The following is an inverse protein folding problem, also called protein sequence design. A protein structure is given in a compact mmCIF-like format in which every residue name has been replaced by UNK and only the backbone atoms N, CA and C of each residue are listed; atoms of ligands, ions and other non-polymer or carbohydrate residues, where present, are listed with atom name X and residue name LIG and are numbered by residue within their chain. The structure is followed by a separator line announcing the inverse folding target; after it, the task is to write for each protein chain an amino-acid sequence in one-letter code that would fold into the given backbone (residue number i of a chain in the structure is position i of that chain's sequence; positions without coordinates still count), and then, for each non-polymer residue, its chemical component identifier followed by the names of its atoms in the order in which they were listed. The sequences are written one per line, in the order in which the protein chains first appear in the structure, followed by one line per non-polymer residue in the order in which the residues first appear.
data_IF_042887714777
#
_entry.id   IF_042887714777
#
_cell.length_a   1.000
_cell.length_b   1.000
_cell.length_c   1.000
_cell.angle_alpha   90.00
_cell.angle_beta   90.00
_cell.angle_gamma   90.00
#
_symmetry.space_group_name_H-M   'P 1'
#
loop_
_entity.id
_entity.type
_entity.pdbx_description
1 polymer ?
#
# COMPACT_ATOMS: atom_id res chain seq x y z
N UNK A 1 30.22 63.58 55.91
CA UNK A 1 29.32 63.92 54.64
C UNK A 1 29.25 62.83 53.80
N UNK A 2 29.45 61.32 54.76
CA UNK A 2 29.67 59.99 53.58
C UNK A 2 28.95 58.66 54.12
N UNK A 3 27.39 59.52 54.28
CA UNK A 3 26.16 58.40 54.40
C UNK A 3 25.22 58.16 53.48
N UNK A 4 25.20 59.18 51.97
CA UNK A 4 24.56 58.91 51.10
C UNK A 4 24.77 58.11 50.07
N UNK A 5 25.80 57.88 49.99
CA UNK A 5 26.41 56.75 48.81
C UNK A 5 26.10 55.53 48.51
N UNK A 6 26.26 54.92 49.84
CA UNK A 6 26.13 53.18 49.86
C UNK A 6 24.97 53.43 50.26
N UNK A 7 23.71 53.78 49.99
CA UNK A 7 22.29 53.36 50.00
C UNK A 7 21.69 53.81 48.47
N UNK A 8 21.96 54.34 47.84
CA UNK A 8 21.94 54.47 46.10
C UNK A 8 22.64 52.92 45.44
N UNK A 9 23.63 52.55 45.86
CA UNK A 9 24.29 51.06 44.99
C UNK A 9 23.91 50.32 45.99
N UNK A 10 23.00 49.84 46.65
CA UNK A 10 22.00 48.67 47.62
C UNK A 10 20.48 49.07 46.70
N UNK A 11 20.10 49.84 46.93
CA UNK A 11 18.82 50.01 45.93
C UNK A 11 19.05 49.42 44.62
N UNK A 12 20.31 49.90 43.75
CA UNK A 12 20.18 49.87 42.41
C UNK A 12 20.47 48.50 42.29
N UNK A 13 21.27 47.69 42.95
CA UNK A 13 21.21 45.99 42.91
C UNK A 13 20.16 45.65 43.25
N UNK A 14 19.13 46.35 44.50
CA UNK A 14 17.66 45.40 44.49
C UNK A 14 17.08 45.17 43.15
N UNK A 15 17.15 46.43 42.85
CA UNK A 15 15.87 47.01 41.42
C UNK A 15 16.77 46.36 40.56
N UNK A 16 17.60 46.09 40.29
CA UNK A 16 18.10 45.09 39.01
C UNK A 16 18.18 43.67 39.50
N UNK A 17 18.48 43.56 40.23
CA UNK A 17 17.60 42.06 40.80
C UNK A 17 16.03 41.86 40.22
N UNK A 18 15.20 42.66 41.19
CA UNK A 18 13.94 42.44 40.33
C UNK A 18 13.36 42.74 38.97
N UNK A 19 14.13 43.37 38.46
CA UNK A 19 13.98 43.31 37.10
C UNK A 19 14.67 42.09 36.22
N UNK A 20 15.52 41.35 36.60
CA UNK A 20 15.97 40.31 36.39
C UNK A 20 15.25 39.17 36.32
N UNK A 21 14.50 38.78 37.37
CA UNK A 21 13.46 37.99 37.93
C UNK A 21 12.17 38.08 37.04
N UNK A 22 11.71 39.48 37.10
CA UNK A 22 10.66 39.62 35.72
C UNK A 22 11.29 39.62 34.80
N UNK A 23 12.24 39.76 34.09
CA UNK A 23 12.46 39.56 32.74
C UNK A 23 12.65 37.64 32.23
N UNK A 24 12.98 36.79 33.40
CA UNK A 24 13.14 35.86 33.21
C UNK A 24 11.57 35.28 32.93
N UNK A 25 10.55 35.71 34.30
CA UNK A 25 9.31 35.52 34.18
C UNK A 25 8.56 35.47 32.32
N UNK A 26 8.96 36.68 31.99
CA UNK A 26 8.75 37.00 30.78
C UNK A 26 9.22 36.07 29.76
N UNK A 27 10.25 35.69 30.11
CA UNK A 27 11.03 34.48 28.83
C UNK A 27 10.47 33.49 29.21
N UNK A 28 10.00 32.64 30.49
CA UNK A 28 9.34 31.43 30.35
C UNK A 28 7.92 31.74 29.96
N UNK A 29 7.50 32.60 30.43
CA UNK A 29 6.09 32.96 29.83
C UNK A 29 5.85 32.81 28.15
N UNK A 30 6.56 33.57 27.23
CA UNK A 30 7.19 33.52 26.17
C UNK A 30 7.41 32.45 25.64
N UNK A 31 8.50 31.19 26.01
CA UNK A 31 8.82 30.07 26.23
C UNK A 31 7.76 28.69 25.86
N UNK A 32 6.73 29.06 27.17
CA UNK A 32 5.79 28.35 27.69
C UNK A 32 4.81 28.65 26.17
N UNK A 33 4.39 29.60 25.76
CA UNK A 33 4.05 30.31 24.58
C UNK A 33 4.13 29.82 23.05
N UNK A 34 5.34 29.83 23.03
CA UNK A 34 6.12 29.00 21.47
C UNK A 34 6.00 27.85 21.43
N UNK A 35 6.45 27.56 23.29
CA UNK A 35 6.53 25.49 23.12
C UNK A 35 4.69 25.19 22.64
N UNK A 36 3.85 25.87 23.02
CA UNK A 36 2.29 25.55 22.95
C UNK A 36 1.96 25.42 21.56
N UNK A 37 2.75 26.06 20.31
CA UNK A 37 2.80 26.44 18.55
C UNK A 37 3.40 25.16 18.46
N UNK A 38 4.84 24.51 18.68
CA UNK A 38 5.59 23.38 18.40
C UNK A 38 5.18 22.22 19.21
N UNK A 39 4.30 21.42 18.15
CA UNK A 39 3.87 20.09 18.30
C UNK A 39 4.86 19.44 18.07
N UNK A 40 5.58 19.30 18.64
CA UNK A 40 6.92 17.65 18.83
C UNK A 40 6.35 16.34 19.42
N UNK A 41 5.60 16.10 17.84
CA UNK A 41 5.29 14.78 18.13
C UNK A 41 6.60 13.55 17.75
N UNK A 42 7.05 13.12 18.90
CA UNK A 42 8.00 12.09 19.27
C UNK A 42 7.44 10.76 19.48
N UNK A 43 7.47 9.60 18.07
CA UNK A 43 6.86 8.40 18.61
C UNK A 43 8.52 7.60 18.80
N UNK A 44 7.96 7.50 20.79
CA UNK A 44 8.70 6.82 21.46
C UNK A 44 8.24 5.67 21.65
N UNK A 45 7.16 4.58 20.81
CA UNK A 45 7.44 3.86 21.03
C UNK A 45 8.28 2.81 20.36
N UNK A 46 8.21 1.28 20.33
CA UNK A 46 9.43 0.46 20.34
C UNK A 46 9.13 0.37 18.51
N UNK A 47 8.02 -0.21 18.35
CA UNK A 47 7.27 -0.33 16.89
C UNK A 47 7.34 0.55 16.19
N UNK A 48 7.49 1.94 16.33
CA UNK A 48 7.22 3.58 15.86
C UNK A 48 5.81 3.09 14.57
N UNK A 49 4.44 2.68 15.72
CA UNK A 49 3.51 2.47 15.33
C UNK A 49 2.89 3.71 14.83
N UNK A 50 3.16 4.95 15.07
CA UNK A 50 2.81 6.21 14.98
C UNK A 50 3.63 6.67 13.57
N UNK A 51 4.27 6.35 13.11
CA UNK A 51 5.16 6.98 11.94
C UNK A 51 5.59 6.42 10.58
N UNK A 52 4.72 7.49 9.77
CA UNK A 52 4.82 6.42 8.34
C UNK A 52 6.19 6.18 7.87
N UNK A 53 6.08 5.19 6.96
CA UNK A 53 7.43 4.94 6.49
C UNK A 53 8.13 5.87 5.25
N UNK A 54 9.35 5.26 5.20
CA UNK A 54 9.70 6.53 3.89
C UNK A 54 8.93 6.39 2.91
N UNK A 55 8.27 4.92 2.30
CA UNK A 55 8.00 5.03 1.34
C UNK A 55 6.63 5.81 0.95
N UNK A 56 5.64 5.63 1.91
CA UNK A 56 4.37 6.40 2.19
C UNK A 56 4.76 7.83 2.10
N UNK A 57 5.53 8.13 2.77
CA UNK A 57 6.25 9.45 2.43
C UNK A 57 6.44 10.12 0.98
N UNK A 58 7.17 9.28 0.61
CA UNK A 58 7.52 9.95 -0.96
C UNK A 58 6.29 9.46 -1.58
N UNK A 59 5.38 8.41 -1.55
CA UNK A 59 3.83 8.67 -2.45
C UNK A 59 3.29 9.50 -2.09
N UNK A 60 2.80 10.42 -0.47
CA UNK A 60 2.22 11.84 0.11
C UNK A 60 2.73 12.77 -0.72
N UNK A 61 3.82 12.72 -1.08
CA UNK A 61 5.06 14.10 -1.97
C UNK A 61 4.68 14.39 -2.84
N UNK A 62 4.11 13.09 -4.03
CA UNK A 62 3.89 13.26 -5.18
C UNK A 62 2.47 13.33 -5.78
N UNK A 63 1.40 12.95 -4.62
CA UNK A 63 0.16 13.19 -4.96
C UNK A 63 -0.11 13.88 -5.98
N UNK A 64 -1.07 14.15 -7.08
CA UNK A 64 -1.14 15.13 -8.59
C UNK A 64 -2.29 15.80 -7.75
N UNK A 65 -3.49 15.50 -7.26
CA UNK A 65 -4.24 16.19 -6.77
C UNK A 65 -4.68 15.82 -5.22
N UNK A 66 -5.87 16.87 -4.50
CA UNK A 66 -6.66 16.81 -3.86
C UNK A 66 -7.56 15.68 -2.97
N UNK A 67 -7.09 14.85 -2.35
CA UNK A 67 -7.78 13.90 -1.76
C UNK A 67 -8.41 14.18 -0.37
N UNK A 68 -9.68 14.00 -0.41
CA UNK A 68 -10.47 13.84 1.42
C UNK A 68 -10.64 12.84 1.65
N UNK A 69 -10.08 12.30 3.09
CA UNK A 69 -10.09 11.03 3.64
C UNK A 69 -11.44 11.45 4.64
N UNK A 70 -12.70 10.59 4.38
CA UNK A 70 -13.69 10.46 5.27
C UNK A 70 -13.81 9.34 6.05
N UNK A 71 -13.38 9.31 7.40
CA UNK A 71 -13.37 8.33 8.35
C UNK A 71 -14.31 8.24 9.11
N UNK A 72 -15.21 6.90 9.15
CA UNK A 72 -16.25 6.75 9.91
C UNK A 72 -15.72 5.53 10.90
N UNK A 73 -16.18 6.54 12.34
CA UNK A 73 -16.20 5.84 13.37
C UNK A 73 -17.39 5.72 14.25
N UNK A 74 -18.13 4.73 14.83
CA UNK A 74 -18.62 4.80 15.92
C UNK A 74 -18.59 5.06 17.27
N UNK A 75 -17.88 6.22 17.12
CA UNK A 75 -17.14 6.57 18.97
C UNK A 75 -17.89 6.54 20.38
N UNK A 76 -19.10 7.20 19.30
CA UNK A 76 -19.81 7.79 20.66
C UNK A 76 -20.53 6.82 21.17
N UNK A 77 -21.10 5.97 20.50
CA UNK A 77 -21.47 4.54 21.02
C UNK A 77 -21.33 3.54 22.28
N UNK A 78 -22.08 3.48 22.97
CA UNK A 78 -21.41 3.14 24.86
C UNK A 78 -21.14 1.75 24.41
N UNK A 79 -21.97 0.79 23.40
CA UNK A 79 -21.69 -0.29 23.41
C UNK A 79 -20.50 -0.85 22.40
N UNK A 80 -19.81 -0.33 21.96
CA UNK A 80 -18.42 -0.55 21.11
C UNK A 80 -17.52 -0.94 22.40
N UNK A 81 -17.17 -2.03 21.52
CA UNK A 81 -16.13 -2.85 22.67
C UNK A 81 -14.85 -2.14 22.92
N UNK A 82 -13.88 -2.08 24.23
CA UNK A 82 -13.11 -1.23 24.46
C UNK A 82 -11.57 -1.44 23.13
N UNK A 83 -11.72 -2.80 22.62
CA UNK A 83 -10.47 -2.83 21.70
C UNK A 83 -10.67 -2.27 20.52
N UNK A 84 -12.10 -2.11 19.98
CA UNK A 84 -12.43 -1.06 18.69
C UNK A 84 -12.18 0.14 19.32
N UNK A 85 -12.79 0.46 20.22
CA UNK A 85 -12.41 2.39 20.58
C UNK A 85 -11.14 2.56 21.01
N UNK A 86 -10.16 1.22 21.41
CA UNK A 86 -8.73 2.35 21.52
C UNK A 86 -8.71 1.83 19.70
N UNK A 87 -8.70 0.78 19.15
CA UNK A 87 -8.21 0.80 17.70
C UNK A 87 -8.63 1.99 16.93
N UNK A 88 -10.10 2.86 16.99
CA UNK A 88 -10.15 3.53 16.20
C UNK A 88 -9.81 4.86 16.13
N UNK A 89 -9.46 5.06 17.74
CA UNK A 89 -8.53 6.09 18.04
C UNK A 89 -7.30 6.26 17.42
N UNK A 90 -6.57 5.57 17.35
CA UNK A 90 -4.98 4.76 17.10
C UNK A 90 -5.06 5.38 14.95
N UNK A 91 -6.57 4.54 14.67
CA UNK A 91 -6.61 4.99 12.90
C UNK A 91 -6.64 6.47 12.93
N UNK A 92 -7.39 6.74 13.97
CA UNK A 92 -7.58 8.29 14.01
C UNK A 92 -6.79 9.01 13.68
N UNK A 93 -5.47 8.67 14.67
CA UNK A 93 -4.39 10.10 14.76
C UNK A 93 -3.42 9.39 13.99
N UNK A 94 -3.44 7.88 13.51
CA UNK A 94 -2.62 7.65 12.51
C UNK A 94 -2.78 8.09 10.90
N UNK A 95 -3.97 8.31 10.51
CA UNK A 95 -4.86 9.08 9.71
C UNK A 95 -4.21 10.96 9.53
N UNK A 96 -4.21 11.54 10.97
CA UNK A 96 -3.64 12.57 11.41
C UNK A 96 -2.38 12.85 10.65
N UNK A 97 -1.22 12.10 10.53
CA UNK A 97 -0.06 11.46 10.32
C UNK A 97 0.00 12.13 8.84
N UNK A 98 -0.64 11.13 7.88
CA UNK A 98 -0.98 11.24 6.88
C UNK A 98 -1.06 12.31 5.96
N UNK A 99 -2.08 13.13 6.76
CA UNK A 99 -2.26 14.56 6.75
C UNK A 99 -0.70 16.17 7.28
N UNK A 100 -0.24 15.70 7.76
CA UNK A 100 0.53 16.34 8.39
C UNK A 100 1.40 16.19 7.19
N UNK A 101 1.98 14.83 6.87
CA UNK A 101 2.86 14.64 5.73
C UNK A 101 2.08 15.05 4.85
N UNK A 102 1.58 15.09 3.86
CA UNK A 102 1.01 15.12 2.55
C UNK A 102 1.06 16.66 1.71
N UNK A 103 1.55 17.82 2.83
CA UNK A 103 2.41 18.70 1.89
C UNK A 103 0.92 19.72 2.11
N UNK A 104 -0.49 19.31 2.45
CA UNK A 104 -1.78 19.70 2.21
C UNK A 104 -2.42 19.38 1.18
N UNK A 105 -2.02 17.99 0.60
CA UNK A 105 -2.99 17.51 -0.47
C UNK A 105 -3.92 16.54 0.28
N UNK A 106 -3.99 16.05 1.51
CA UNK A 106 -4.86 15.56 1.79
C UNK A 106 -6.12 16.15 2.75
N UNK A 107 -6.96 16.29 2.98
CA UNK A 107 -7.78 16.91 3.98
C UNK A 107 -8.55 15.85 4.65
N UNK A 108 -8.99 15.45 5.57
CA UNK A 108 -9.41 14.49 6.63
C UNK A 108 -10.71 15.04 7.39
N UNK A 109 -11.58 14.29 7.81
CA UNK A 109 -13.12 14.42 7.77
C UNK A 109 -13.13 13.14 8.80
N UNK A 110 -13.48 13.47 10.30
CA UNK A 110 -13.73 12.41 11.29
C UNK A 110 -15.56 12.43 11.62
N UNK A 111 -16.35 11.28 10.93
CA UNK A 111 -17.53 10.87 10.92
C UNK A 111 -17.72 10.24 12.15
N UNK A 112 -18.84 10.44 13.09
CA UNK A 112 -19.35 9.53 14.40
C UNK A 112 -20.73 8.69 13.42
N UNK A 113 -20.50 7.53 12.71
CA UNK A 113 -21.92 7.10 12.28
C UNK A 113 -22.83 6.51 13.96
N UNK A 114 -24.29 7.45 13.89
CA UNK A 114 -25.01 6.42 14.97
C UNK A 114 -26.31 5.66 14.49
N UNK A 115 -27.15 4.96 15.02
CA UNK A 115 -28.11 4.58 14.17
C UNK A 115 -28.94 5.85 13.88
N UNK A 116 -29.96 5.14 12.43
CA UNK A 116 -30.79 6.35 12.16
C UNK A 116 -30.48 7.87 11.87
N UNK A 117 -28.82 7.90 11.92
CA UNK A 117 -28.38 9.67 11.31
C UNK A 117 -27.65 9.49 9.44
N UNK A 118 -28.15 10.23 9.07
CA UNK A 118 -27.87 10.73 7.71
C UNK A 118 -26.27 10.49 7.58
N UNK A 119 -25.19 10.17 8.54
CA UNK A 119 -23.87 9.87 8.45
C UNK A 119 -23.97 8.62 8.32
N UNK A 120 -24.73 7.58 8.86
CA UNK A 120 -24.68 6.23 8.84
C UNK A 120 -25.55 6.28 7.63
N UNK A 121 -26.55 6.92 7.06
CA UNK A 121 -27.16 6.81 5.40
C UNK A 121 -25.53 6.77 4.58
N UNK A 122 -24.86 7.61 4.94
CA UNK A 122 -23.58 7.36 3.99
C UNK A 122 -22.77 6.47 3.97
N UNK A 123 -22.26 6.37 5.26
CA UNK A 123 -21.53 5.08 5.37
C UNK A 123 -21.91 3.36 4.67
N UNK A 124 -23.03 3.70 4.76
CA UNK A 124 -23.82 2.32 4.01
C UNK A 124 -23.96 2.73 2.54
N UNK A 125 -24.10 3.70 1.62
CA UNK A 125 -23.91 4.33 0.02
C UNK A 125 -22.49 4.50 0.03
N UNK A 126 -21.28 4.42 0.74
CA UNK A 126 -20.36 3.92 0.11
C UNK A 126 -19.71 2.48 0.38
N UNK A 127 -20.70 1.60 0.99
CA UNK A 127 -20.19 0.12 1.23
C UNK A 127 -19.64 0.56 2.31
N UNK A 128 -19.23 0.89 3.59
CA UNK A 128 -18.33 0.76 5.00
C UNK A 128 -19.26 -0.53 5.14
N UNK A 129 -18.73 -1.28 5.77
CA UNK A 129 -19.44 -2.56 6.54
C UNK A 129 -19.32 -2.47 8.07
N UNK A 130 -20.89 -2.66 8.35
CA UNK A 130 -21.13 -2.56 10.02
C UNK A 130 -20.94 -3.90 10.76
N UNK A 131 -20.09 -4.02 12.00
CA UNK A 131 -20.04 -4.61 12.92
C UNK A 131 -20.73 -4.89 13.73
N UNK A 132 -21.98 -6.21 14.33
CA UNK A 132 -22.56 -6.31 15.26
C UNK A 132 -22.13 -6.33 16.08
N UNK A 133 -23.08 -5.85 17.31
CA UNK A 133 -23.02 -6.01 18.76
C UNK A 133 -23.88 -7.12 19.23
N UNK A 134 -23.82 -7.81 20.41
CA UNK A 134 -24.44 -8.43 21.11
C UNK A 134 -26.13 -7.93 21.44
N UNK A 135 -25.87 -6.23 21.63
CA UNK A 135 -27.48 -5.56 21.41
C UNK A 135 -28.03 -5.26 20.51
N UNK A 136 -27.60 -5.66 19.19
CA UNK A 136 -28.33 -6.31 18.12
C UNK A 136 -28.24 -4.70 17.31
N UNK A 137 -27.28 -3.40 18.22
CA UNK A 137 -26.59 -2.59 17.49
C UNK A 137 -25.75 -2.74 16.40
N UNK A 138 -25.20 -1.99 15.70
CA UNK A 138 -24.39 -2.18 14.83
C UNK A 138 -23.12 -0.76 14.29
N UNK A 139 -22.24 -1.47 14.75
CA UNK A 139 -21.13 0.32 14.31
C UNK A 139 -20.58 -0.10 13.19
N UNK A 140 -19.09 1.16 13.05
CA UNK A 140 -18.91 1.32 12.21
C UNK A 140 -17.29 1.85 12.09
N UNK A 141 -16.63 1.33 11.34
CA UNK A 141 -14.70 1.46 11.47
C UNK A 141 -14.25 1.70 10.24
N UNK A 142 -14.06 2.62 9.72
CA UNK A 142 -14.03 2.26 7.67
C UNK A 142 -13.44 3.50 7.62
N UNK A 143 -12.54 3.76 6.07
CA UNK A 143 -12.49 5.19 5.57
C UNK A 143 -13.05 5.08 3.92
N UNK A 144 -13.25 5.91 3.68
CA UNK A 144 -13.64 6.69 2.21
C UNK A 144 -12.23 7.94 1.77
N UNK A 145 -11.46 7.24 1.04
CA UNK A 145 -10.72 7.85 0.20
C UNK A 145 -11.55 8.45 -1.28
N UNK A 146 -11.66 10.06 -1.48
CA UNK A 146 -12.34 10.52 -2.68
C UNK A 146 -11.26 11.51 -3.38
N UNK A 147 -10.92 11.55 -4.35
CA UNK A 147 -10.30 12.42 -5.27
C UNK A 147 -10.87 12.33 -6.64
N UNK A 148 -11.47 13.52 -7.11
CA UNK A 148 -11.76 14.12 -8.05
C UNK A 148 -13.48 13.46 -8.06
N UNK A 149 -13.52 12.36 -9.07
CA UNK A 149 -14.79 11.59 -9.52
C UNK A 149 -14.86 10.30 -8.46
N UNK A 150 -13.27 10.07 -8.28
CA UNK A 150 -12.98 8.56 -7.55
C UNK A 150 -13.04 8.54 -6.22
N UNK A 151 -13.59 7.25 -5.93
CA UNK A 151 -13.81 6.74 -4.44
C UNK A 151 -12.74 5.46 -4.64
N UNK A 152 -12.75 5.00 -3.04
CA UNK A 152 -11.97 3.81 -2.77
C UNK A 152 -12.06 3.35 -1.58
N UNK A 153 -12.77 2.50 -1.00
CA UNK A 153 -13.36 2.43 -0.04
C UNK A 153 -12.56 1.05 1.44
N UNK A 154 -12.38 1.48 2.79
CA UNK A 154 -11.86 0.23 3.51
C UNK A 154 -13.02 0.45 4.04
N UNK A 155 -13.68 -1.10 4.00
CA UNK A 155 -15.01 -1.10 4.55
C UNK A 155 -15.20 -1.35 5.87
N UNK A 156 -14.07 -1.99 6.37
CA UNK A 156 -13.91 -1.97 7.86
C UNK A 156 -12.38 -2.28 8.50
N UNK A 157 -11.28 -1.63 9.27
CA UNK A 157 -10.29 -1.62 9.68
C UNK A 157 -10.62 -2.78 10.84
N UNK A 158 -10.36 -3.92 10.35
CA UNK A 158 -10.05 -4.92 11.68
C UNK A 158 -8.57 -5.04 11.72
N UNK A 159 -8.94 -5.57 13.54
CA UNK A 159 -7.61 -5.35 14.42
C UNK A 159 -6.93 -6.08 14.38
N UNK A 160 -7.16 -7.79 14.09
CA UNK A 160 -6.37 -8.58 13.39
C UNK A 160 -5.32 -8.30 12.10
N UNK A 161 -5.79 -6.93 11.25
CA UNK A 161 -4.50 -6.45 10.09
C UNK A 161 -4.02 -5.77 10.48
N UNK A 162 -4.15 -5.14 11.77
CA UNK A 162 -3.39 -3.78 11.64
C UNK A 162 -1.84 -3.84 11.57
N UNK A 163 -1.17 -4.13 11.42
CA UNK A 163 0.14 -4.66 10.59
C UNK A 163 -0.22 -3.87 9.13
N UNK A 164 -1.14 -4.34 8.19
CA UNK A 164 -1.13 -3.64 7.11
C UNK A 164 -2.06 -2.53 6.93
N UNK A 165 -2.69 -2.14 8.35
CA UNK A 165 -2.96 -0.34 8.40
C UNK A 165 -2.34 0.68 7.27
N UNK A 166 -0.81 0.71 7.47
CA UNK A 166 -0.51 1.73 6.56
C UNK A 166 -0.44 1.58 5.38
N UNK A 167 -0.20 0.15 5.00
CA UNK A 167 -0.47 -0.70 3.42
C UNK A 167 -1.52 -0.32 3.23
N UNK A 168 -2.76 -0.87 3.64
CA UNK A 168 -4.29 -0.79 3.13
C UNK A 168 -4.71 1.04 2.94
N UNK A 169 -4.20 2.01 3.87
CA UNK A 169 -4.70 3.20 4.04
C UNK A 169 -3.69 4.09 2.78
N UNK A 170 -2.33 3.84 2.84
CA UNK A 170 -1.55 4.03 1.45
C UNK A 170 -2.06 3.78 -0.47
N UNK A 171 -2.83 2.69 -0.24
CA UNK A 171 -3.01 1.69 -1.32
C UNK A 171 -4.30 2.60 -1.93
N UNK A 172 -5.14 2.87 -0.35
CA UNK A 172 -6.55 3.57 -1.45
C UNK A 172 -6.08 4.78 -1.58
N UNK A 173 -4.91 5.63 -0.96
CA UNK A 173 -4.72 6.91 -1.58
C UNK A 173 -4.40 7.01 -2.91
N UNK A 174 -3.28 5.61 -3.18
CA UNK A 174 -2.77 6.03 -4.44
C UNK A 174 -3.56 5.71 -5.56
N UNK A 175 -5.04 4.49 -5.29
CA UNK A 175 -5.75 4.21 -6.36
C UNK A 175 -6.66 5.01 -6.70
N UNK A 176 -7.11 6.06 -5.50
CA UNK A 176 -8.38 7.26 -5.77
C UNK A 176 -7.34 8.68 -6.42
N UNK A 177 -6.48 8.38 -6.37
CA UNK A 177 -5.53 10.00 -6.88
C UNK A 177 -4.59 9.44 -8.40
N UNK A 178 -5.03 7.91 -8.72
CA UNK A 178 -3.79 7.46 -9.78
C UNK A 178 -4.98 8.11 -10.98
N UNK A 179 -4.67 8.73 -11.81
CA UNK A 179 -5.08 9.19 -12.42
C UNK A 179 -5.67 7.72 -14.11
N UNK A 180 -4.96 6.88 -14.48
CA UNK A 180 -4.71 5.62 -14.71
C UNK A 180 -4.05 4.80 -13.87
N UNK A 181 -5.00 3.67 -13.77
CA UNK A 181 -4.18 2.57 -13.78
C UNK A 181 -2.81 2.02 -14.11
N UNK A 182 -1.83 1.79 -13.71
CA UNK A 182 0.01 1.60 -14.82
C UNK A 182 -0.88 0.12 -15.43
N UNK A 183 -0.45 -0.04 -16.54
CA UNK A 183 -0.13 -1.37 -17.03
C UNK A 183 0.44 -2.62 -17.05
N UNK A 184 0.16 -3.82 -16.74
CA UNK A 184 1.07 -4.91 -16.82
C UNK A 184 0.74 -5.60 -18.32
N UNK A 185 1.48 -5.49 -18.65
CA UNK A 185 1.92 -6.96 -19.51
C UNK A 185 2.21 -8.21 -19.44
N UNK A 186 1.08 -9.00 -19.53
CA UNK A 186 1.41 -10.59 -19.08
C UNK A 186 1.82 -11.33 -20.13
N UNK A 187 3.22 -11.57 -20.63
CA UNK A 187 3.73 -12.67 -21.72
C UNK A 187 3.70 -13.74 -21.50
N UNK A 188 2.98 -15.22 -21.54
CA UNK A 188 3.31 -16.69 -20.90
C UNK A 188 2.90 -17.29 -21.80
N UNK A 189 3.79 -18.79 -21.99
CA UNK A 189 3.37 -19.52 -22.77
C UNK A 189 2.35 -20.99 -21.91
N UNK A 190 2.24 -20.23 -20.71
CA UNK A 190 0.81 -20.90 -19.99
C UNK A 190 -0.39 -20.25 -20.38
N UNK A 191 -1.23 -20.54 -19.94
CA UNK A 191 -3.03 -20.24 -19.77
C UNK A 191 -3.46 -19.13 -18.68
N UNK A 192 -1.71 -18.45 -18.37
CA UNK A 192 -2.47 -17.76 -16.90
C UNK A 192 -3.42 -16.64 -17.02
N UNK A 193 -3.59 -15.95 -18.32
CA UNK A 193 -4.78 -14.81 -18.47
C UNK A 193 -6.08 -15.49 -19.39
N UNK A 194 -6.81 -15.11 -18.81
CA UNK A 194 -7.91 -15.33 -19.50
C UNK A 194 -8.41 -15.02 -20.53
N UNK A 195 -9.15 -15.23 -21.48
CA UNK A 195 -9.71 -14.46 -22.84
C UNK A 195 -10.39 -13.33 -22.57
N UNK A 196 -9.90 -12.23 -23.41
CA UNK A 196 -10.90 -11.21 -22.93
C UNK A 196 -12.47 -10.95 -23.54
N UNK A 197 -12.67 -12.16 -24.57
CA UNK A 197 -13.80 -11.95 -24.85
C UNK A 197 -14.98 -12.87 -24.33
N UNK A 198 -16.24 -12.58 -24.44
CA UNK A 198 -16.88 -13.29 -23.93
C UNK A 198 -17.29 -14.82 -24.37
N UNK A 199 -18.11 -15.95 -23.53
CA UNK A 199 -17.81 -17.30 -24.17
C UNK A 199 -18.94 -17.29 -25.31
N UNK A 200 -18.32 -18.06 -26.40
CA UNK A 200 -19.31 -18.52 -27.43
C UNK A 200 -19.72 -20.14 -26.71
N UNK A 201 -21.00 -19.70 -27.09
CA UNK A 201 -22.13 -20.54 -26.59
C UNK A 201 -21.56 -22.31 -26.43
N UNK A 202 -20.80 -22.44 -24.68
CA UNK A 202 -20.66 -24.07 -24.58
C UNK A 202 -19.33 -24.03 -24.40
N UNK A 203 -18.14 -23.35 -24.35
CA UNK A 203 -16.99 -23.70 -23.96
C UNK A 203 -16.82 -23.26 -22.42
N UNK A 204 -16.23 -24.08 -21.86
CA UNK A 204 -15.40 -23.22 -20.35
C UNK A 204 -14.33 -22.75 -20.51
N UNK A 205 -14.77 -21.15 -20.39
CA UNK A 205 -13.35 -19.99 -20.01
C UNK A 205 -12.78 -20.69 -19.15
N UNK A 206 -11.15 -21.00 -19.84
CA UNK A 206 -9.96 -20.31 -18.77
C UNK A 206 -9.92 -19.12 -18.18
N UNK A 207 -10.28 -19.33 -16.84
CA UNK A 207 -10.20 -18.21 -15.96
C UNK A 207 -9.01 -17.40 -15.54
N UNK A 208 -8.77 -16.35 -15.63
CA UNK A 208 -7.64 -16.00 -14.81
C UNK A 208 -7.00 -16.35 -13.96
N UNK A 209 -5.67 -16.31 -13.55
CA UNK A 209 -5.24 -17.37 -12.43
C UNK A 209 -5.57 -16.78 -11.60
N UNK A 210 -5.38 -16.79 -9.50
CA UNK A 210 -5.77 -16.42 -8.56
C UNK A 210 -4.59 -14.85 -8.71
N UNK A 211 -3.30 -15.18 -9.27
CA UNK A 211 -2.68 -13.96 -8.69
C UNK A 211 -2.96 -12.27 -9.90
N UNK A 212 -3.30 -13.36 -11.43
CA UNK A 212 -4.02 -12.32 -12.42
C UNK A 212 -5.32 -11.43 -11.66
N UNK A 213 -6.08 -12.17 -11.40
CA UNK A 213 -7.03 -11.79 -10.41
C UNK A 213 -7.03 -11.04 -9.39
N UNK A 214 -5.71 -10.99 -8.66
CA UNK A 214 -5.00 -10.01 -7.32
C UNK A 214 -4.50 -8.93 -8.22
N UNK A 215 -3.58 -9.03 -9.37
CA UNK A 215 -3.13 -7.91 -10.17
C UNK A 215 -4.27 -7.19 -10.74
N UNK A 216 -5.14 -7.68 -10.99
CA UNK A 216 -6.36 -6.95 -11.47
C UNK A 216 -7.25 -6.08 -10.76
N UNK A 217 -7.25 -6.12 -9.77
CA UNK A 217 -7.55 -4.83 -8.47
C UNK A 217 -6.89 -3.93 -8.47
N UNK A 218 -5.49 -3.77 -8.59
CA UNK A 218 -4.74 -2.73 -8.82
C UNK A 218 -4.20 -2.25 -10.03
N UNK A 219 -3.95 -2.86 -10.71
CA UNK A 219 -3.89 -3.00 -12.39
C UNK A 219 -4.71 -3.04 -13.53
N UNK A 220 -4.18 -2.33 -14.65
CA UNK A 220 -4.37 -2.95 -16.22
C UNK A 220 -4.07 -4.17 -16.00
N UNK A 221 -4.47 -4.96 -16.53
CA UNK A 221 -3.81 -6.54 -16.80
C UNK A 221 -4.10 -6.48 -18.26
N UNK A 222 -2.80 -7.02 -19.31
CA UNK A 222 -2.89 -7.19 -20.79
C UNK A 222 -2.61 -8.16 -20.91
N UNK A 223 -2.94 -8.94 -21.58
CA UNK A 223 -2.05 -10.48 -22.56
C UNK A 223 -1.44 -9.68 -23.41
N UNK A 224 0.12 -10.34 -23.40
CA UNK A 224 0.88 -10.04 -24.42
C UNK A 224 0.88 -11.41 -25.16
N UNK A 225 1.00 -11.31 -26.54
CA UNK A 225 1.00 -12.54 -27.54
C UNK A 225 2.93 -12.48 -27.67
N UNK A 226 2.63 -14.36 -27.36
CA UNK A 226 4.34 -14.98 -27.54
C UNK A 226 4.51 -14.86 -28.71
N UNK A 227 4.40 -14.34 -30.04
CA UNK A 227 4.94 -13.94 -31.62
C UNK A 227 5.19 -12.47 -31.55
N UNK A 228 5.22 -11.41 -30.33
CA UNK A 228 4.94 -10.37 -30.58
C UNK A 228 6.27 -10.17 -31.01
N UNK A 229 6.48 -8.65 -32.45
CA UNK A 229 8.16 -8.02 -32.58
C UNK A 229 8.35 -6.88 -31.83
N UNK A 230 7.17 -6.35 -30.94
CA UNK A 230 7.60 -4.97 -30.08
C UNK A 230 6.36 -5.32 -29.13
N UNK A 231 6.91 -4.41 -27.65
CA UNK A 231 6.37 -4.39 -26.75
C UNK A 231 5.53 -3.29 -26.84
N UNK A 232 4.39 -2.87 -26.26
CA UNK A 232 3.54 -1.58 -26.28
C UNK A 232 4.66 -0.57 -25.54
N UNK A 233 4.40 0.24 -25.74
CA UNK A 233 4.91 1.80 -25.27
C UNK A 233 3.71 1.85 -24.05
N UNK A 234 2.64 1.59 -23.84
CA UNK A 234 1.98 1.79 -22.64
C UNK A 234 1.63 0.71 -21.59
N UNK A 235 2.49 -0.14 -21.78
CA UNK A 235 2.64 -1.24 -20.80
C UNK A 235 3.82 -0.61 -20.16
N UNK A 236 3.50 -0.12 -18.65
CA UNK A 236 4.38 -0.02 -17.80
C UNK A 236 5.18 -0.83 -17.08
N UNK A 237 4.53 -2.70 -17.13
CA UNK A 237 5.55 -3.03 -16.87
C UNK A 237 5.56 -4.42 -17.30
N UNK A 238 6.65 -5.45 -17.44
CA UNK A 238 6.11 -6.54 -18.40
C UNK A 238 5.98 -7.71 -17.97
N UNK A 239 5.44 -8.44 -17.47
CA UNK A 239 5.99 -10.16 -16.81
C UNK A 239 5.80 -11.00 -17.55
N UNK A 240 6.94 -11.80 -18.06
CA UNK A 240 7.01 -13.23 -18.36
C UNK A 240 6.60 -14.11 -17.58
N UNK A 241 5.67 -14.79 -17.46
CA UNK A 241 5.82 -15.98 -16.93
C UNK A 241 6.15 -17.20 -17.86
N UNK A 242 6.80 -18.07 -17.28
CA UNK A 242 7.44 -19.12 -18.21
C UNK A 242 7.57 -19.43 -19.20
N UNK A 243 8.48 -18.62 -19.62
CA UNK A 243 8.89 -18.24 -20.82
C UNK A 243 9.80 -19.71 -21.80
N UNK A 244 8.64 -20.35 -22.65
CA UNK A 244 9.41 -21.44 -23.11
C UNK A 244 9.29 -21.88 -24.51
N UNK A 245 10.44 -21.87 -25.11
CA UNK A 245 10.43 -21.59 -26.84
C UNK A 245 9.95 -20.83 -27.18
N UNK A 246 10.35 -19.12 -27.17
CA UNK A 246 9.90 -18.03 -27.57
C UNK A 246 10.19 -17.96 -28.92
N UNK A 247 9.61 -17.19 -29.99
CA UNK A 247 10.68 -16.94 -31.31
C UNK A 247 11.89 -16.00 -30.82
N UNK A 248 12.55 -15.87 -31.32
CA UNK A 248 13.72 -15.02 -31.54
C UNK A 248 13.35 -13.72 -31.89
N UNK A 249 12.40 -13.02 -32.37
CA UNK A 249 11.56 -11.67 -32.71
C UNK A 249 11.39 -11.82 -31.43
N UNK A 250 10.44 -12.33 -30.20
CA UNK A 250 9.69 -12.29 -29.21
C UNK A 250 11.03 -11.94 -27.92
N UNK A 251 11.95 -12.68 -27.99
CA UNK A 251 12.84 -12.21 -27.31
C UNK A 251 13.82 -11.13 -27.05
N UNK A 252 13.78 -10.93 -28.69
CA UNK A 252 14.32 -9.16 -28.91
C UNK A 252 13.36 -8.55 -28.73
N UNK A 253 11.95 -8.41 -28.94
CA UNK A 253 11.16 -7.42 -28.23
C UNK A 253 11.13 -6.91 -26.76
N UNK A 254 11.45 -8.02 -25.95
CA UNK A 254 11.38 -8.18 -24.31
C UNK A 254 13.10 -7.78 -24.03
N UNK A 255 14.34 -7.47 -24.82
CA UNK A 255 15.37 -7.06 -24.63
C UNK A 255 15.01 -5.66 -25.05
N UNK A 256 14.31 -5.17 -26.15
CA UNK A 256 14.32 -3.82 -26.39
C UNK A 256 13.17 -3.13 -25.54
N UNK A 257 12.26 -3.92 -24.80
CA UNK A 257 11.44 -3.45 -24.02
C UNK A 257 12.72 -2.92 -22.93
N UNK A 258 13.24 -3.54 -22.20
CA UNK A 258 14.08 -3.26 -21.23
C UNK A 258 15.34 -2.42 -21.35
N UNK A 259 15.91 -2.36 -22.75
CA UNK A 259 16.95 -1.55 -22.78
C UNK A 259 16.13 -0.14 -22.55
N UNK A 260 15.15 0.04 -23.16
CA UNK A 260 14.47 1.36 -23.58
C UNK A 260 14.19 1.84 -22.32
N UNK A 261 14.09 1.49 -20.91
CA UNK A 261 14.08 1.97 -19.44
C UNK A 261 12.66 1.31 -19.20
N UNK A 262 11.88 0.14 -20.02
CA UNK A 262 10.94 -0.94 -19.26
C UNK A 262 11.59 -1.88 -18.20
N UNK A 263 10.28 -1.62 -17.44
CA UNK A 263 10.49 -2.83 -16.43
C UNK A 263 9.97 -4.28 -16.58
N UNK A 264 10.74 -5.27 -16.54
CA UNK A 264 10.53 -6.40 -16.89
C UNK A 264 10.98 -6.90 -15.57
N UNK A 265 9.62 -8.39 -15.06
CA UNK A 265 9.84 -9.64 -14.03
C UNK A 265 10.19 -10.72 -14.82
N UNK A 266 10.80 -11.04 -14.50
CA UNK A 266 11.04 -13.33 -15.66
C UNK A 266 10.64 -13.93 -14.43
N UNK A 267 9.75 -15.00 -15.18
CA UNK A 267 9.74 -16.04 -13.82
C UNK A 267 9.85 -17.40 -14.49
N UNK A 268 10.77 -17.85 -14.12
CA UNK A 268 11.65 -18.91 -14.80
C UNK A 268 11.46 -20.55 -13.55
N UNK A 269 10.86 -21.61 -14.57
CA UNK A 269 10.90 -22.63 -13.26
C UNK A 269 11.32 -23.73 -14.09
N UNK A 270 12.27 -24.53 -13.49
CA UNK A 270 13.02 -25.89 -14.17
C UNK A 270 12.20 -27.14 -14.25
N UNK A 271 11.00 -27.40 -13.77
CA UNK A 271 10.04 -27.89 -13.09
C UNK A 271 8.79 -27.90 -12.75
N UNK A 272 7.73 -26.85 -13.87
CA UNK A 272 6.24 -26.28 -14.11
C UNK A 272 5.96 -27.27 -13.70
N UNK A 273 4.54 -27.68 -12.67
CA UNK A 273 3.91 -28.40 -12.55
C UNK A 273 2.85 -27.94 -13.40
N UNK A 274 2.60 -26.95 -13.20
CA UNK A 274 1.44 -25.98 -14.15
C UNK A 274 1.38 -26.33 -15.93
N UNK A 275 2.91 -26.95 -15.97
CA UNK A 275 2.85 -27.04 -17.58
C UNK A 275 2.35 -28.71 -17.82
N UNK A 276 1.83 -29.68 -17.32
CA UNK A 276 1.50 -30.82 -17.19
C UNK A 276 0.13 -30.68 -17.84
N UNK A 277 -0.65 -29.64 -17.96
CA UNK A 277 -2.13 -29.59 -18.26
C UNK A 277 -2.18 -29.89 -20.15
N UNK A 278 -1.21 -29.21 -20.27
CA UNK A 278 -0.85 -29.19 -22.12
C UNK A 278 -0.61 -31.16 -22.31
N UNK A 279 -0.40 -31.82 -21.53
CA UNK A 279 0.79 -33.13 -21.74
C UNK A 279 -0.56 -33.97 -20.97
N UNK A 280 -1.91 -34.00 -20.94
CA UNK A 280 -2.63 -35.04 -20.82
C UNK A 280 -2.97 -35.67 -21.99
N UNK A 281 -2.68 -35.10 -23.82
CA UNK A 281 -2.78 -35.52 -24.37
C UNK A 281 -2.07 -36.48 -25.26
N UNK A 282 -0.79 -36.52 -24.45
CA UNK A 282 0.26 -37.41 -25.04
C UNK A 282 1.48 -37.72 -23.56
N UNK A 283 1.22 -38.67 -22.64
CA UNK A 283 1.67 -39.24 -21.64
C UNK A 283 3.61 -39.54 -21.72
N UNK A 284 3.47 -39.83 -23.33
CA UNK A 284 4.85 -39.93 -23.18
C UNK A 284 5.72 -38.80 -23.87
N UNK A 285 5.44 -37.78 -24.30
CA UNK A 285 5.90 -36.61 -24.14
C UNK A 285 6.18 -35.91 -23.12
N UNK A 286 5.54 -35.82 -22.36
CA UNK A 286 5.53 -35.29 -21.15
C UNK A 286 6.19 -35.12 -19.71
N UNK A 287 7.61 -36.14 -20.22
CA UNK A 287 8.83 -36.57 -19.26
C UNK A 287 10.06 -35.47 -19.61
N UNK A 288 10.06 -34.71 -20.84
CA UNK A 288 10.91 -34.43 -21.77
C UNK A 288 11.02 -32.34 -21.44
N UNK A 289 10.16 -31.98 -21.11
CA UNK A 289 11.28 -30.54 -20.90
C UNK A 289 10.00 -29.78 -19.71
N UNK A 290 10.27 -29.90 -19.11
CA UNK A 290 9.21 -28.60 -18.27
C UNK A 290 10.27 -27.55 -17.74
N UNK A 291 11.07 -27.33 -18.12
CA UNK A 291 11.64 -25.98 -17.70
C UNK A 291 11.03 -24.70 -18.56
N UNK A 292 11.48 -23.90 -18.09
CA UNK A 292 11.33 -22.69 -18.80
C UNK A 292 12.71 -22.30 -18.64
N UNK A 293 13.05 -21.45 -19.99
CA UNK A 293 14.68 -20.61 -20.15
C UNK A 293 14.30 -19.40 -21.02
N UNK A 294 15.24 -18.73 -21.24
CA UNK A 294 15.61 -16.93 -21.72
C UNK A 294 17.03 -17.33 -21.82
N UNK A 295 18.07 -18.22 -22.45
CA UNK A 295 19.24 -18.36 -22.51
C UNK A 295 20.03 -17.28 -23.04
N UNK A 296 19.38 -16.52 -24.31
CA UNK A 296 20.13 -15.54 -24.92
C UNK A 296 19.75 -14.18 -24.44
N UNK A 297 18.76 -14.20 -23.50
CA UNK A 297 18.60 -12.57 -22.52
C UNK A 297 19.25 -12.73 -21.34
N UNK A 298 19.66 -14.07 -20.66
CA UNK A 298 20.75 -14.35 -19.39
C UNK A 298 21.61 -13.52 -19.73
N UNK A 299 22.29 -14.12 -20.38
CA UNK A 299 23.60 -14.41 -20.94
C UNK A 299 23.83 -12.92 -21.33
N UNK A 300 23.53 -12.24 -21.98
CA UNK A 300 23.47 -10.92 -21.98
C UNK A 300 23.00 -10.01 -21.31
N UNK A 301 22.17 -10.47 -20.36
CA UNK A 301 21.96 -9.63 -19.23
C UNK A 301 22.74 -10.05 -18.04
N UNK A 302 23.92 -10.97 -18.09
CA UNK A 302 24.54 -11.56 -16.97
C UNK A 302 24.12 -12.06 -16.21
N UNK A 303 22.73 -12.78 -16.45
CA UNK A 303 22.04 -13.90 -15.33
C UNK A 303 22.95 -15.60 -15.43
N UNK A 304 23.33 -15.95 -14.37
CA UNK A 304 22.79 -16.98 -14.84
C UNK A 304 21.98 -18.51 -13.93
N UNK A 305 21.49 -19.13 -14.87
CA UNK A 305 20.35 -19.85 -15.14
C UNK A 305 20.26 -21.51 -15.19
N UNK A 306 20.11 -22.50 -14.35
CA UNK A 306 20.60 -23.62 -14.42
C UNK A 306 18.86 -24.26 -14.51
N UNK A 307 18.29 -24.53 -15.76
CA UNK A 307 17.06 -24.80 -16.08
C UNK A 307 17.14 -26.47 -15.70
N UNK A 308 18.32 -27.46 -15.24
CA UNK A 308 18.46 -28.55 -14.64
C UNK A 308 18.46 -28.74 -13.11
N UNK A 309 18.46 -27.51 -12.51
CA UNK A 309 18.34 -27.65 -11.23
C UNK A 309 17.54 -26.88 -10.26
N UNK A 310 16.92 -27.53 -9.33
CA UNK A 310 16.00 -26.63 -8.30
C UNK A 310 16.75 -26.67 -7.16
N UNK A 311 16.63 -25.00 -6.63
CA UNK A 311 17.23 -24.72 -5.39
C UNK A 311 16.34 -25.34 -4.09
N UNK A 312 17.00 -26.31 -3.27
CA UNK A 312 16.12 -26.86 -2.19
C UNK A 312 16.67 -26.13 -0.87
N UNK A 313 16.22 -26.02 0.04
CA UNK A 313 16.74 -25.22 1.51
C UNK A 313 15.78 -26.85 2.53
N UNK A 314 16.50 -27.18 3.26
CA UNK A 314 15.85 -28.35 3.88
C UNK A 314 15.36 -27.93 5.19
N UNK A 315 15.90 -26.74 5.77
CA UNK A 315 15.64 -25.97 6.77
C UNK A 315 14.34 -25.22 7.08
N UNK A 316 13.80 -25.07 5.47
CA UNK A 316 12.43 -24.17 5.75
C UNK A 316 11.86 -24.91 4.69
N UNK A 317 12.11 -26.45 4.06
CA UNK A 317 11.41 -26.90 4.15
C UNK A 317 9.89 -28.04 4.55
N UNK A 318 8.54 -27.67 4.38
CA UNK A 318 7.31 -27.81 4.67
C UNK A 318 7.11 -29.23 4.80
N UNK A 319 6.70 -29.72 5.98
CA UNK A 319 6.84 -31.99 5.88
C UNK A 319 5.37 -31.59 5.65
N UNK A 320 5.61 -32.71 4.26
CA UNK A 320 3.94 -32.95 4.13
C UNK A 320 3.85 -34.45 4.75
N UNK A 321 2.66 -34.84 4.98
CA UNK A 321 2.43 -36.17 5.44
C UNK A 321 1.41 -36.79 4.10
N UNK A 322 2.38 -38.40 2.99
CA UNK A 322 1.89 -38.51 2.24
C UNK A 322 1.37 -39.67 2.91
N UNK A 323 0.27 -39.34 3.35
CA UNK A 323 -0.82 -40.66 3.95
C UNK A 323 -0.91 -41.73 2.55
#
# INVERSE_FOLDING_TARGET
MTSSKTNNAKMGGIAASLASVLLFGVILIAVNFIAGFVVVRGDLTAEKLFTLSDGTRAVLGKLPDKTRLKFYFSRSMANVPFLYKQYGKRVEEFLGEYVANSRGMLEFEALDPQPDTDVEEWAVKYGLAAAGLPTGEKFYLGMVAISADKEEVIPFFAVDREEFLEYDITRAIVQVSAAKKPTIGILSTLPVVGPESPPFMGQQQAEDWLFVKELRKNFQVRRVDENVMAIDSDIDMLMVVHPKNLPETTVYAIDQFVVRGGRAMVLVDPSSMADNQQMAANPYMGMMNRASDLPALFKAWGVEYNAGKIAADVNSATRVNMG
#
